data_IF_451684314779
#
_entry.id   IF_451684314779
#
_cell.length_a   1.000
_cell.length_b   1.000
_cell.length_c   1.000
_cell.angle_alpha   90.00
_cell.angle_beta   90.00
_cell.angle_gamma   90.00
#
_symmetry.space_group_name_H-M   'P 1'
#
loop_
_entity.id
_entity.type
_entity.pdbx_description
1 polymer ?
#
# COMPACT_ATOMS: atom_id res chain seq x y z
N UNK A 1 -12.48 13.80 -25.58
CA UNK A 1 -11.62 13.52 -26.21
C UNK A 1 -10.59 13.40 -25.59
N UNK A 2 -10.02 12.68 -24.58
CA UNK A 2 -9.07 12.80 -24.16
C UNK A 2 -7.77 12.61 -24.82
N UNK A 3 -6.85 14.22 -24.27
CA UNK A 3 -5.35 13.84 -25.12
C UNK A 3 -4.62 13.01 -24.39
N UNK A 4 -3.92 11.79 -24.99
CA UNK A 4 -2.65 11.51 -24.22
C UNK A 4 -1.91 12.22 -24.05
N UNK A 5 -1.24 12.65 -22.89
CA UNK A 5 -0.07 12.97 -22.46
C UNK A 5 1.07 12.26 -22.21
N UNK A 6 2.21 12.73 -22.35
CA UNK A 6 3.87 12.26 -22.24
C UNK A 6 4.09 12.10 -20.68
N UNK A 7 3.06 12.26 -20.10
CA UNK A 7 3.42 12.21 -18.54
C UNK A 7 2.95 10.67 -18.28
N UNK A 8 3.78 10.18 -17.30
CA UNK A 8 3.67 8.92 -16.48
C UNK A 8 2.83 8.88 -15.32
N UNK A 9 1.66 8.20 -15.16
CA UNK A 9 0.66 7.80 -14.14
C UNK A 9 1.79 6.75 -13.50
N UNK A 10 2.24 7.22 -12.17
CA UNK A 10 3.01 5.64 -11.11
C UNK A 10 1.84 5.67 -10.09
N UNK A 11 1.87 4.68 -10.04
CA UNK A 11 1.09 3.50 -9.41
C UNK A 11 1.90 2.46 -8.85
N UNK A 12 1.95 2.27 -6.81
CA UNK A 12 2.65 1.35 -6.37
C UNK A 12 1.12 0.61 -5.75
N UNK A 13 0.43 -0.60 -6.09
CA UNK A 13 -0.30 -1.39 -5.23
C UNK A 13 0.29 -1.85 -4.09
N UNK A 14 -0.57 -1.91 -3.04
CA UNK A 14 0.02 -2.76 -2.02
C UNK A 14 0.93 -4.27 -2.23
N UNK A 15 2.09 -4.56 -2.30
CA UNK A 15 2.70 -5.60 -2.72
C UNK A 15 2.67 -5.88 -4.05
N UNK A 16 2.92 -5.06 -4.96
CA UNK A 16 3.07 -4.87 -6.16
C UNK A 16 4.14 -4.20 -6.49
N UNK A 17 4.73 -4.59 -8.01
CA UNK A 17 5.75 -3.45 -8.74
C UNK A 17 5.42 -2.52 -9.06
N UNK A 18 6.40 -1.43 -8.99
CA UNK A 18 5.67 0.15 -9.28
C UNK A 18 5.11 -0.32 -10.64
N UNK A 19 4.03 0.64 -11.34
CA UNK A 19 3.78 -0.12 -12.33
C UNK A 19 3.89 1.88 -12.83
N UNK A 20 3.65 2.24 -14.23
CA UNK A 20 3.66 3.49 -15.23
C UNK A 20 2.78 3.44 -16.08
N UNK A 21 1.56 4.01 -16.21
CA UNK A 21 0.11 4.22 -17.15
C UNK A 21 0.52 5.59 -17.83
N UNK A 22 0.37 5.35 -19.24
CA UNK A 22 0.16 6.48 -19.51
C UNK A 22 -1.15 7.99 -19.00
N UNK A 23 -0.52 9.03 -18.95
CA UNK A 23 -1.71 9.75 -18.71
C UNK A 23 -2.59 10.27 -19.64
N UNK A 24 -4.06 10.92 -19.07
CA UNK A 24 -5.22 11.01 -20.05
C UNK A 24 -5.04 12.42 -20.11
N UNK A 25 -4.40 12.96 -19.48
CA UNK A 25 -4.75 14.89 -19.23
C UNK A 25 -5.48 15.33 -18.50
N UNK A 26 -6.18 14.68 -17.74
CA UNK A 26 -7.21 14.92 -16.98
C UNK A 26 -7.08 14.47 -15.08
N UNK A 27 -5.80 14.70 -14.96
CA UNK A 27 -5.30 14.26 -13.61
C UNK A 27 -5.05 15.51 -12.90
N UNK A 28 -5.18 15.51 -11.73
CA UNK A 28 -5.03 16.73 -11.10
C UNK A 28 -3.70 17.33 -10.55
N UNK A 29 -3.78 18.24 -10.58
CA UNK A 29 -2.75 19.18 -10.31
C UNK A 29 -1.58 18.81 -9.64
N UNK A 30 -1.71 18.04 -8.61
CA UNK A 30 -1.19 17.43 -7.35
C UNK A 30 -1.45 16.17 -7.57
N UNK A 31 -0.63 15.18 -7.33
CA UNK A 31 -0.74 13.44 -7.34
C UNK A 31 0.35 13.09 -6.31
N UNK A 32 0.13 13.21 -5.08
CA UNK A 32 0.58 12.58 -3.97
C UNK A 32 0.83 10.95 -4.17
N UNK A 33 2.23 10.75 -4.19
CA UNK A 33 2.50 9.51 -4.25
C UNK A 33 2.70 9.16 -2.61
N UNK A 34 1.94 8.18 -2.07
CA UNK A 34 2.06 7.80 -0.60
C UNK A 34 2.63 6.42 -0.94
N UNK A 35 4.28 6.49 -0.90
CA UNK A 35 4.36 5.15 -0.80
C UNK A 35 4.68 4.84 0.66
N UNK A 36 3.76 4.23 1.71
CA UNK A 36 4.43 3.74 2.74
C UNK A 36 4.19 2.43 2.64
N UNK A 37 5.86 1.73 3.12
CA UNK A 37 6.33 0.31 3.19
C UNK A 37 6.08 0.35 5.05
N UNK A 38 5.18 0.05 5.40
CA UNK A 38 5.45 -0.02 7.47
C UNK A 38 6.25 -1.16 7.58
N UNK A 39 6.80 -1.20 8.83
CA UNK A 39 7.74 -1.60 9.29
C UNK A 39 7.47 -3.09 9.19
N UNK A 40 6.05 -3.27 9.39
CA UNK A 40 5.41 -4.88 9.65
C UNK A 40 5.46 -5.50 8.30
N UNK A 41 5.11 -4.62 7.17
CA UNK A 41 5.37 -4.99 6.09
C UNK A 41 6.52 -6.09 5.63
N UNK A 42 7.36 -5.97 6.75
CA UNK A 42 8.98 -6.94 6.67
C UNK A 42 8.51 -8.47 7.42
N UNK A 43 8.02 -7.76 8.58
CA UNK A 43 7.85 -8.46 10.11
C UNK A 43 6.08 -9.02 9.89
N UNK A 44 6.04 -9.36 8.92
CA UNK A 44 4.20 -9.81 9.31
C UNK A 44 3.95 -10.99 9.43
N UNK A 45 3.59 -11.74 10.42
CA UNK A 45 3.89 -13.53 10.90
C UNK A 45 3.25 -14.50 10.21
N UNK A 46 3.18 -13.95 8.81
CA UNK A 46 2.53 -15.49 7.73
C UNK A 46 1.67 -14.79 6.85
N UNK A 47 1.81 -13.49 6.59
CA UNK A 47 1.34 -12.52 5.38
C UNK A 47 2.29 -12.91 3.60
N UNK A 48 1.78 -14.30 2.98
CA UNK A 48 2.25 -14.20 1.65
C UNK A 48 1.68 -13.53 0.96
N UNK A 49 2.65 -12.23 -0.20
CA UNK A 49 1.99 -11.73 -1.28
C UNK A 49 2.05 -12.57 -2.25
N UNK A 50 1.77 -13.78 -2.66
CA UNK A 50 2.13 -14.76 -3.73
C UNK A 50 0.85 -14.53 -4.41
N UNK A 51 0.60 -15.24 -5.53
CA UNK A 51 -0.54 -15.23 -6.34
C UNK A 51 -1.92 -14.91 -6.19
N UNK A 52 -1.93 -15.90 -4.78
CA UNK A 52 -3.29 -15.86 -4.29
C UNK A 52 -3.98 -14.17 -3.45
N UNK A 53 -2.64 -14.00 -3.24
CA UNK A 53 -2.75 -12.26 -2.89
C UNK A 53 -3.71 -11.35 -3.90
N UNK A 54 -2.96 -11.73 -4.84
CA UNK A 54 -3.22 -11.02 -6.49
C UNK A 54 -4.39 -11.85 -6.82
N UNK A 55 -5.14 -12.50 -6.60
CA UNK A 55 -6.13 -13.25 -7.70
C UNK A 55 -7.51 -13.84 -6.86
N UNK A 56 -7.31 -13.82 -5.12
CA UNK A 56 -8.44 -13.93 -4.35
C UNK A 56 -9.04 -12.49 -3.57
N UNK A 57 -9.79 -11.91 -3.52
CA UNK A 57 -9.99 -10.80 -3.35
C UNK A 57 -10.42 -11.19 -2.11
N UNK A 58 -11.28 -11.90 -1.47
CA UNK A 58 -11.12 -12.37 -0.08
C UNK A 58 -10.45 -12.30 0.54
N UNK A 59 -9.63 -13.15 0.30
CA UNK A 59 -8.40 -13.25 1.17
C UNK A 59 -7.68 -12.15 1.07
N UNK A 60 -7.34 -11.24 -0.18
CA UNK A 60 -6.94 -9.88 0.02
C UNK A 60 -7.61 -9.16 1.11
N UNK A 61 -8.82 -9.19 1.51
CA UNK A 61 -9.65 -8.30 2.06
C UNK A 61 -9.26 -8.64 3.86
N UNK A 62 -9.24 -9.73 3.91
CA UNK A 62 -8.80 -10.58 5.02
C UNK A 62 -7.64 -10.19 5.72
N UNK A 63 -6.49 -9.95 4.74
CA UNK A 63 -5.67 -10.14 5.49
C UNK A 63 -4.19 -8.35 5.09
N UNK A 64 -5.64 -7.31 4.96
CA UNK A 64 -5.37 -5.96 4.57
C UNK A 64 -6.35 -5.73 6.26
N UNK A 65 -7.21 -6.09 6.29
CA UNK A 65 -8.12 -5.94 7.71
C UNK A 65 -6.74 -6.23 9.06
N UNK A 66 -6.04 -7.84 8.79
CA UNK A 66 -5.10 -8.19 9.96
C UNK A 66 -3.98 -7.41 9.92
N UNK A 67 -3.31 -6.97 8.77
CA UNK A 67 -2.62 -5.73 8.73
C UNK A 67 -2.91 -4.15 9.58
N UNK A 68 -4.31 -3.62 9.50
CA UNK A 68 -5.02 -2.98 9.98
C UNK A 68 -4.62 -2.84 11.49
N UNK A 69 -5.06 -3.97 11.90
CA UNK A 69 -4.72 -4.53 13.70
C UNK A 69 -3.85 -4.40 13.77
N UNK A 70 -2.83 -5.04 13.52
CA UNK A 70 -1.16 -5.02 13.56
C UNK A 70 -0.28 -3.49 13.40
N UNK A 71 -0.96 -3.04 12.89
CA UNK A 71 -0.68 -1.20 12.78
C UNK A 71 -0.80 -0.54 13.77
N UNK A 72 -1.85 -0.87 14.44
CA UNK A 72 -2.99 0.00 15.70
C UNK A 72 -1.61 -1.02 16.82
N UNK A 73 -1.60 -2.02 17.10
CA UNK A 73 -0.57 -2.70 17.98
C UNK A 73 0.36 -2.49 18.06
N UNK A 74 1.35 -2.50 16.68
CA UNK A 74 2.49 -1.49 16.66
C UNK A 74 2.94 -0.35 17.04
N UNK A 75 1.90 0.73 17.01
CA UNK A 75 1.76 1.79 17.06
C UNK A 75 1.43 2.14 18.94
N UNK A 76 0.77 1.29 19.51
CA UNK A 76 0.55 1.19 20.87
C UNK A 76 1.90 0.91 21.07
N UNK A 77 1.93 0.36 21.13
CA UNK A 77 3.61 -0.93 21.34
C UNK A 77 4.77 0.66 21.37
N UNK A 78 4.79 1.35 20.06
CA UNK A 78 5.89 2.44 19.75
C UNK A 78 5.78 3.51 20.73
N UNK A 79 4.21 4.03 21.30
CA UNK A 79 4.37 4.98 21.76
C UNK A 79 4.29 4.20 23.26
N UNK A 80 4.09 3.33 23.65
CA UNK A 80 3.95 2.68 24.84
C UNK A 80 5.65 2.77 25.50
N UNK A 81 6.24 2.29 24.36
CA UNK A 81 8.09 2.76 24.62
C UNK A 81 8.49 3.66 24.45
N UNK A 82 8.22 4.82 23.87
CA UNK A 82 8.47 5.95 23.97
C UNK A 82 7.96 7.00 25.07
N UNK A 83 7.40 6.71 25.64
CA UNK A 83 6.58 6.79 27.00
C UNK A 83 7.27 6.06 28.24
N UNK A 84 8.41 5.37 28.01
CA UNK A 84 8.67 4.71 29.04
C UNK A 84 8.66 3.71 30.25
N UNK A 85 7.39 3.60 29.54
CA UNK A 85 6.60 2.18 31.12
C UNK A 85 7.39 0.81 30.74
#
# INVERSE_FOLDING_TARGET
>A
MAIQSDQLVSYIAPAAPATRRPGNGNEPFIRPKIGFTPKWYRHAPGINFDEKWHTDPAFRRETILRMRVLDFINSCDEISRAEGK
#
